data_IF_752817358619
#
_entry.id   IF_752817358619
#
_cell.length_a   1.000
_cell.length_b   1.000
_cell.length_c   1.000
_cell.angle_alpha   90.00
_cell.angle_beta   90.00
_cell.angle_gamma   90.00
#
_symmetry.space_group_name_H-M   'P 1'
#
loop_
_entity.id
_entity.type
_entity.pdbx_description
1 polymer ?
#
# COMPACT_ATOMS: atom_id res chain seq x y z
N UNK A 1 12.26 -18.88 8.11
CA UNK A 1 13.55 -18.83 7.27
C UNK A 1 13.98 -20.41 6.34
N UNK A 2 13.99 -20.19 4.88
CA UNK A 2 14.69 -20.88 3.82
C UNK A 2 15.47 -20.92 3.31
N UNK A 3 16.10 -21.79 3.37
CA UNK A 3 17.12 -22.15 3.03
C UNK A 3 17.73 -21.77 1.72
N UNK A 4 18.78 -21.17 0.97
CA UNK A 4 18.48 -21.15 -0.09
C UNK A 4 20.31 -22.30 -1.12
N UNK A 5 20.27 -22.88 0.01
CA UNK A 5 21.79 -23.80 -0.03
C UNK A 5 21.18 -25.60 -0.45
N UNK A 6 19.78 -25.56 -1.67
CA UNK A 6 19.65 -27.12 -2.25
C UNK A 6 18.90 -26.65 -3.67
N UNK A 7 19.50 -27.06 -4.55
CA UNK A 7 18.44 -27.61 -5.65
C UNK A 7 17.91 -26.49 -6.47
N UNK A 8 17.26 -25.33 -5.84
CA UNK A 8 16.04 -24.17 -5.96
C UNK A 8 17.23 -22.90 -6.57
N UNK A 9 18.08 -23.26 -6.40
CA UNK A 9 19.06 -21.75 -6.79
C UNK A 9 19.73 -21.85 -7.79
N UNK A 10 19.66 -23.43 -8.71
CA UNK A 10 19.74 -23.72 -10.13
C UNK A 10 19.48 -22.72 -11.27
N UNK A 11 18.12 -22.15 -10.54
CA UNK A 11 17.11 -21.84 -12.01
C UNK A 11 16.25 -20.71 -12.17
N UNK A 12 16.11 -20.70 -10.22
CA UNK A 12 15.14 -19.12 -9.93
C UNK A 12 15.85 -17.95 -10.18
N UNK A 13 15.97 -16.96 -11.09
CA UNK A 13 16.56 -15.81 -11.08
C UNK A 13 16.45 -15.00 -9.69
N UNK A 14 15.40 -15.02 -9.62
CA UNK A 14 15.90 -14.54 -7.92
C UNK A 14 16.43 -14.75 -6.41
N UNK A 15 17.04 -16.33 -6.35
CA UNK A 15 17.59 -17.00 -5.74
C UNK A 15 19.34 -16.81 -6.32
N UNK A 16 19.18 -16.85 -7.09
CA UNK A 16 20.78 -16.79 -8.33
C UNK A 16 21.56 -15.21 -7.56
N UNK A 17 20.28 -13.87 -8.06
CA UNK A 17 20.58 -12.69 -7.44
C UNK A 17 21.02 -12.19 -6.03
N UNK A 18 19.96 -13.15 -5.16
CA UNK A 18 20.24 -12.61 -3.89
C UNK A 18 21.77 -13.77 -3.31
N UNK A 19 21.62 -14.71 -3.85
CA UNK A 19 23.12 -15.54 -4.22
C UNK A 19 24.35 -14.41 -4.22
N UNK A 20 24.18 -14.02 -5.31
CA UNK A 20 25.47 -12.79 -5.71
C UNK A 20 25.74 -11.96 -4.62
N UNK A 21 24.56 -11.59 -3.87
CA UNK A 21 24.66 -10.42 -2.93
C UNK A 21 25.37 -11.04 -1.62
N UNK A 22 25.65 -12.25 -1.92
CA UNK A 22 26.14 -13.20 -0.20
C UNK A 22 24.74 -13.56 0.57
N UNK A 23 23.86 -13.09 0.13
CA UNK A 23 22.54 -13.33 0.88
C UNK A 23 22.13 -15.03 1.05
N UNK A 24 21.85 -15.68 1.87
CA UNK A 24 22.07 -17.22 1.91
C UNK A 24 21.01 -17.65 2.59
N UNK A 25 20.21 -16.69 3.68
CA UNK A 25 18.93 -17.12 3.77
C UNK A 25 17.69 -15.42 3.55
N UNK A 26 16.83 -16.25 3.21
CA UNK A 26 15.38 -15.03 3.28
C UNK A 26 14.26 -15.01 4.46
N UNK A 27 14.37 -14.20 5.41
CA UNK A 27 12.70 -14.31 6.32
C UNK A 27 12.12 -13.19 5.59
N UNK A 28 10.91 -14.02 6.28
CA UNK A 28 9.71 -12.93 6.16
C UNK A 28 9.05 -13.12 7.36
N UNK A 29 8.69 -11.59 8.23
CA UNK A 29 8.26 -11.24 9.43
C UNK A 29 6.48 -10.76 8.65
N UNK A 30 5.84 -11.00 9.56
CA UNK A 30 4.39 -10.73 9.26
C UNK A 30 3.96 -10.44 10.59
N UNK A 31 3.56 -8.90 10.93
CA UNK A 31 3.04 -8.21 11.98
C UNK A 31 1.10 -7.54 11.31
N UNK A 32 0.59 -8.51 12.65
CA UNK A 32 -0.62 -7.44 12.32
C UNK A 32 -1.06 -6.93 13.76
N UNK A 33 -1.43 -5.77 13.54
CA UNK A 33 -1.98 -5.17 14.97
C UNK A 33 -3.37 -5.02 14.55
N UNK A 34 -4.68 -4.92 15.72
CA UNK A 34 -5.71 -4.51 15.44
C UNK A 34 -6.68 -3.96 16.84
N UNK A 35 -7.38 -3.25 16.57
CA UNK A 35 -7.62 -2.32 18.08
C UNK A 35 -8.85 -1.32 17.79
N UNK A 36 -9.26 -1.03 18.96
CA UNK A 36 -10.62 -0.40 19.41
C UNK A 36 -10.54 0.41 19.99
N UNK A 37 -10.62 1.83 20.01
CA UNK A 37 -10.72 3.36 20.99
C UNK A 37 -11.98 3.75 20.94
N UNK A 38 -12.77 3.57 22.40
CA UNK A 38 -13.83 4.08 22.39
C UNK A 38 -14.05 6.07 23.01
N UNK A 39 -14.38 6.61 22.42
CA UNK A 39 -14.47 8.13 22.85
C UNK A 39 -15.90 8.60 22.47
N UNK A 40 -16.17 8.84 24.09
CA UNK A 40 -17.35 9.77 23.80
C UNK A 40 -18.28 8.72 22.93
N UNK A 41 -19.66 8.87 22.02
CA UNK A 41 -20.14 8.49 21.37
C UNK A 41 -19.75 8.29 20.27
N UNK A 42 -18.10 7.95 19.92
CA UNK A 42 -17.30 7.53 18.18
C UNK A 42 -16.54 6.11 19.27
N UNK A 43 -16.83 5.40 18.09
CA UNK A 43 -15.60 4.33 18.10
C UNK A 43 -14.67 4.33 16.71
N UNK A 44 -13.67 4.25 17.30
CA UNK A 44 -12.11 4.32 15.96
C UNK A 44 -11.26 2.80 15.99
N UNK A 45 -11.86 2.55 15.01
CA UNK A 45 -10.90 1.42 14.82
C UNK A 45 -9.68 1.05 14.17
N UNK A 46 -8.50 0.76 14.43
CA UNK A 46 -7.12 0.95 13.31
C UNK A 46 -6.85 -0.85 13.03
N UNK A 47 -6.64 -0.79 11.59
CA UNK A 47 -5.54 -1.93 11.01
C UNK A 47 -4.15 -1.42 10.76
N UNK A 48 -3.31 -2.51 11.08
CA UNK A 48 -1.97 -2.48 10.75
C UNK A 48 -1.31 -3.40 10.35
N UNK A 49 -0.90 -3.87 9.10
CA UNK A 49 -0.35 -4.70 8.50
C UNK A 49 1.04 -4.63 8.23
N UNK A 50 2.05 -5.21 8.22
CA UNK A 50 3.13 -5.41 8.21
C UNK A 50 4.33 -6.62 7.86
N UNK A 51 4.24 -6.14 6.56
CA UNK A 51 5.31 -7.42 5.85
C UNK A 51 6.35 -6.67 5.94
N UNK A 52 7.51 -7.97 6.22
CA UNK A 52 9.23 -7.43 5.86
C UNK A 52 9.72 -8.47 5.08
N UNK A 53 10.51 -8.16 3.86
CA UNK A 53 11.48 -9.13 3.84
C UNK A 53 12.77 -8.89 4.17
N UNK A 54 13.19 -9.86 5.78
CA UNK A 54 14.51 -9.11 6.04
C UNK A 54 15.80 -8.66 5.30
N UNK A 55 15.95 -7.54 5.57
CA UNK A 55 17.18 -6.86 4.83
C UNK A 55 17.09 -6.40 3.63
N UNK A 56 15.89 -6.73 2.84
CA UNK A 56 15.40 -6.33 1.92
C UNK A 56 14.84 -5.12 1.07
N UNK A 57 13.19 -5.76 2.43
CA UNK A 57 12.31 -4.53 2.22
C UNK A 57 11.11 -4.60 3.32
N UNK A 58 10.40 -3.51 3.54
CA UNK A 58 8.90 -3.35 4.40
C UNK A 58 8.13 -2.78 3.50
N UNK A 59 6.86 -3.32 3.76
CA UNK A 59 5.32 -3.10 3.11
C UNK A 59 4.63 -2.73 4.76
N UNK A 60 4.47 -1.60 5.03
CA UNK A 60 2.94 -1.22 6.32
C UNK A 60 2.06 -0.72 5.47
N UNK A 61 1.00 -0.57 6.51
CA UNK A 61 0.17 -0.74 5.69
C UNK A 61 -1.27 -0.54 7.21
N UNK A 62 -1.10 0.86 7.53
CA UNK A 62 -2.17 1.47 8.41
C UNK A 62 -3.18 1.99 8.22
N UNK A 63 -4.69 1.81 8.87
CA UNK A 63 -5.81 2.01 8.13
C UNK A 63 -6.35 2.55 9.47
N UNK A 64 -7.00 4.01 9.88
CA UNK A 64 -8.22 4.30 10.85
C UNK A 64 -9.03 4.59 10.93
N UNK A 65 -10.17 4.02 10.90
CA UNK A 65 -11.69 4.11 10.75
C UNK A 65 -12.63 4.83 11.86
N UNK A 66 -13.41 5.80 11.32
CA UNK A 66 -14.36 5.79 12.57
C UNK A 66 -15.53 5.93 12.61
N UNK A 67 -16.73 4.93 13.28
CA UNK A 67 -18.35 5.00 13.34
C UNK A 67 -18.49 5.60 14.70
N UNK A 68 -20.12 5.96 14.47
CA UNK A 68 -20.84 6.45 15.84
C UNK A 68 -21.11 4.98 16.37
N UNK A 69 -21.06 4.72 17.63
CA UNK A 69 -21.43 3.75 18.32
C UNK A 69 -23.00 3.79 18.37
N UNK A 70 -23.73 4.02 18.08
CA UNK A 70 -25.12 3.93 17.24
C UNK A 70 -25.45 3.23 16.34
N UNK A 71 -24.74 3.54 15.31
CA UNK A 71 -24.52 2.59 14.15
C UNK A 71 -24.36 1.39 14.29
N UNK A 72 -22.64 1.28 14.99
CA UNK A 72 -22.30 -0.29 15.86
C UNK A 72 -23.50 -0.69 16.17
N UNK A 73 -24.36 -0.29 17.29
CA UNK A 73 -25.18 -1.12 17.72
C UNK A 73 -26.39 -1.39 17.05
N UNK A 74 -26.54 -1.10 16.21
CA UNK A 74 -27.72 -0.80 15.17
C UNK A 74 -27.45 -2.52 14.31
N UNK A 75 -26.47 -2.15 13.20
CA UNK A 75 -25.68 -3.39 12.69
C UNK A 75 -25.13 -4.42 12.84
N UNK A 76 -24.84 -4.27 14.22
CA UNK A 76 -24.29 -5.68 14.33
C UNK A 76 -25.15 -6.67 14.68
N UNK A 77 -26.42 -6.26 15.36
CA UNK A 77 -27.67 -7.66 15.42
C UNK A 77 -27.74 -8.03 13.86
N UNK A 78 -28.15 -6.90 12.96
CA UNK A 78 -27.97 -7.32 11.30
C UNK A 78 -27.04 -8.18 10.72
N UNK A 79 -25.39 -7.73 10.92
CA UNK A 79 -24.46 -8.80 10.28
C UNK A 79 -24.94 -10.23 10.65
N UNK A 80 -25.45 -10.52 12.59
CA UNK A 80 -25.75 -11.38 12.80
C UNK A 80 -26.44 -12.77 12.01
N UNK A 81 -27.78 -11.79 11.15
CA UNK A 81 -29.07 -12.37 10.81
C UNK A 81 -28.76 -12.63 9.21
N UNK A 82 -28.36 -13.71 8.46
CA UNK A 82 -28.12 -14.24 7.24
C UNK A 82 -28.98 -13.36 6.12
N UNK A 83 -30.19 -13.38 6.88
CA UNK A 83 -31.31 -12.44 5.59
C UNK A 83 -30.93 -10.88 5.52
N UNK A 84 -30.35 -10.30 6.24
CA UNK A 84 -30.16 -8.96 6.21
C UNK A 84 -28.93 -8.39 6.05
N UNK A 85 -27.94 -9.10 5.97
CA UNK A 85 -26.41 -9.42 5.57
C UNK A 85 -26.23 -7.94 4.43
N UNK A 86 -26.97 -8.18 3.51
CA UNK A 86 -26.70 -7.29 2.51
C UNK A 86 -27.01 -5.83 2.82
N UNK A 87 -28.29 -5.75 3.14
CA UNK A 87 -28.19 -4.18 3.72
C UNK A 87 -27.74 -4.30 4.97
N UNK A 88 -26.91 -4.90 5.57
CA UNK A 88 -26.18 -4.72 6.92
C UNK A 88 -24.70 -4.00 6.46
N UNK A 89 -24.62 -4.95 4.97
CA UNK A 89 -23.06 -4.31 4.69
C UNK A 89 -23.03 -3.52 3.89
N UNK A 90 -23.92 -2.50 3.17
CA UNK A 90 -24.56 -1.42 2.79
C UNK A 90 -24.57 -0.30 3.53
N UNK A 91 -24.98 -0.51 5.06
CA UNK A 91 -25.11 0.18 6.27
C UNK A 91 -24.24 0.35 6.89
N UNK A 92 -23.22 -0.71 6.75
CA UNK A 92 -21.34 -0.37 7.10
C UNK A 92 -21.07 0.72 6.28
N UNK A 93 -21.14 0.50 5.15
CA UNK A 93 -20.29 1.29 3.94
C UNK A 93 -20.45 2.99 4.32
N UNK A 94 -21.69 3.22 4.53
CA UNK A 94 -22.32 4.77 4.70
C UNK A 94 -22.06 4.69 6.24
N UNK A 95 -21.79 4.24 7.42
CA UNK A 95 -21.87 4.49 8.70
C UNK A 95 -20.25 4.86 8.91
N UNK A 96 -19.18 3.99 8.58
CA UNK A 96 -17.95 4.03 8.69
C UNK A 96 -17.47 4.91 8.07
N UNK A 97 -16.17 5.60 8.16
CA UNK A 97 -15.75 6.44 7.69
C UNK A 97 -14.40 6.37 7.87
N UNK A 98 -13.53 6.27 7.11
CA UNK A 98 -12.16 7.28 6.77
C UNK A 98 -11.48 8.56 7.60
N UNK A 99 -10.63 8.00 8.65
CA UNK A 99 -10.07 8.89 9.26
C UNK A 99 -8.39 9.00 9.13
N UNK A 100 -7.88 8.12 9.11
CA UNK A 100 -6.70 8.13 8.26
C UNK A 100 -6.12 6.81 7.52
N UNK A 101 -5.07 7.02 6.50
CA UNK A 101 -4.82 5.92 6.02
C UNK A 101 -2.92 6.11 5.85
N UNK A 102 -2.16 4.91 6.00
CA UNK A 102 -0.64 4.96 5.38
C UNK A 102 -0.40 3.98 4.47
N UNK A 103 0.45 3.89 4.09
CA UNK A 103 1.18 3.04 2.97
C UNK A 103 2.51 3.52 2.77
N UNK A 104 3.57 2.55 3.54
CA UNK A 104 4.98 2.87 3.52
C UNK A 104 5.76 1.79 2.97
N UNK A 105 6.56 2.02 1.94
CA UNK A 105 7.29 0.87 1.11
C UNK A 105 8.99 1.43 1.45
N UNK A 106 9.38 0.62 2.23
CA UNK A 106 10.93 0.85 2.73
C UNK A 106 11.84 -0.14 1.56
N UNK A 107 12.62 0.10 0.78
CA UNK A 107 13.29 -0.41 -0.08
C UNK A 107 14.36 -0.56 0.19
N UNK A 108 15.24 -1.82 0.60
CA UNK A 108 16.56 -1.88 0.78
C UNK A 108 17.53 -2.45 -0.05
N UNK A 109 16.60 -2.89 -1.35
CA UNK A 109 17.56 -3.20 -2.57
C UNK A 109 16.74 -4.54 -3.22
N UNK A 110 15.44 -4.98 -2.63
CA UNK A 110 14.35 -5.21 -3.46
C UNK A 110 14.68 -5.28 -4.76
N UNK A 111 14.16 -3.77 -4.71
CA UNK A 111 13.84 -3.37 -6.31
C UNK A 111 14.99 -3.52 -7.26
N UNK A 112 16.47 -3.35 -6.78
CA UNK A 112 17.68 -3.58 -7.36
C UNK A 112 17.36 -4.91 -8.09
N UNK A 113 17.13 -5.59 -6.89
CA UNK A 113 17.23 -7.67 -7.48
C UNK A 113 15.77 -7.55 -8.70
N UNK A 114 14.84 -7.22 -8.37
CA UNK A 114 14.00 -7.15 -9.72
C UNK A 114 14.12 -6.05 -10.87
N UNK A 115 14.84 -5.25 -10.94
CA UNK A 115 15.22 -4.42 -12.00
C UNK A 115 16.20 -5.08 -12.76
N UNK A 116 17.34 -5.99 -12.06
CA UNK A 116 18.32 -6.28 -12.51
C UNK A 116 17.85 -7.78 -13.32
N UNK A 117 17.05 -8.70 -12.56
CA UNK A 117 16.04 -9.73 -13.43
C UNK A 117 15.43 -9.27 -14.35
N UNK A 118 14.61 -7.84 -14.43
CA UNK A 118 13.76 -7.51 -15.20
C UNK A 118 14.44 -7.24 -17.01
N UNK A 119 15.81 -6.71 -16.65
CA UNK A 119 16.71 -5.92 -17.36
C UNK A 119 17.35 -7.17 -17.90
N UNK A 120 17.70 -8.32 -17.73
CA UNK A 120 18.32 -9.63 -18.29
C UNK A 120 17.39 -10.05 -18.92
N UNK A 121 16.04 -10.19 -17.77
CA UNK A 121 15.16 -10.63 -19.24
C UNK A 121 14.58 -10.27 -20.77
N UNK A 122 14.44 -8.86 -20.67
CA UNK A 122 14.57 -7.96 -21.58
C UNK A 122 15.56 -7.92 -22.59
N UNK A 123 16.54 -7.99 -22.07
CA UNK A 123 17.86 -7.65 -23.06
C UNK A 123 18.46 -6.36 -22.74
N UNK A 124 18.04 -5.84 -21.86
CA UNK A 124 18.37 -3.83 -21.79
C UNK A 124 19.64 -3.90 -20.29
N UNK A 125 19.55 -2.84 -20.14
CA UNK A 125 20.65 -2.45 -19.06
C UNK A 125 19.17 -2.08 -17.67
N UNK A 126 19.80 -2.35 -16.59
CA UNK A 126 19.07 -1.57 -15.37
C UNK A 126 18.75 -0.55 -15.40
N UNK A 127 19.31 0.77 -16.14
CA UNK A 127 19.25 1.65 -15.98
C UNK A 127 18.02 2.32 -16.96
N UNK A 128 18.34 1.38 -18.47
CA UNK A 128 16.99 1.81 -19.56
C UNK A 128 15.82 0.80 -18.75
N UNK A 129 15.90 -0.26 -18.12
CA UNK A 129 14.63 -0.54 -17.50
C UNK A 129 14.05 0.16 -16.38
N UNK A 130 14.79 0.75 -15.59
CA UNK A 130 14.05 1.71 -14.83
C UNK A 130 13.72 3.30 -15.30
N UNK A 131 14.38 3.40 -16.27
CA UNK A 131 13.90 4.65 -17.36
C UNK A 131 12.48 3.82 -18.23
N UNK A 132 12.38 2.77 -18.41
CA UNK A 132 11.10 2.23 -19.08
C UNK A 132 10.18 2.56 -18.08
N UNK A 133 10.32 2.02 -16.51
CA UNK A 133 9.44 1.89 -15.64
C UNK A 133 9.10 3.20 -15.51
N UNK A 134 9.91 4.15 -14.98
CA UNK A 134 9.39 5.71 -15.06
C UNK A 134 8.82 6.17 -16.12
N UNK A 135 8.84 6.41 -16.88
CA UNK A 135 8.17 6.52 -18.31
C UNK A 135 6.52 5.82 -18.28
N UNK A 136 6.39 4.64 -17.97
CA UNK A 136 4.85 3.84 -17.68
C UNK A 136 4.34 4.60 -16.67
N UNK A 137 5.21 4.76 -15.09
CA UNK A 137 4.61 5.08 -14.26
C UNK A 137 4.18 6.55 -14.63
N UNK A 138 4.85 7.45 -15.23
CA UNK A 138 4.43 8.90 -15.40
C UNK A 138 3.24 8.71 -16.55
N UNK A 139 3.16 8.25 -17.67
CA UNK A 139 1.91 7.69 -18.71
C UNK A 139 0.59 7.53 -17.31
N UNK A 140 0.58 6.22 -16.48
CA UNK A 140 -0.26 5.82 -15.67
C UNK A 140 -0.89 7.25 -14.70
N UNK A 141 0.17 7.87 -13.87
CA UNK A 141 -0.38 8.42 -13.03
C UNK A 141 -1.27 9.97 -13.88
N UNK A 142 -0.15 10.46 -14.71
CA UNK A 142 -1.14 11.34 -15.88
C UNK A 142 -2.44 11.18 -16.50
N UNK A 143 -2.22 9.97 -16.76
CA UNK A 143 -3.81 9.69 -17.60
C UNK A 143 -5.16 9.32 -16.22
N UNK A 144 -4.45 9.63 -14.91
CA UNK A 144 -5.03 8.84 -14.13
C UNK A 144 -5.59 10.43 -12.87
N UNK A 145 -4.02 11.01 -12.94
CA UNK A 145 -4.53 12.37 -11.74
C UNK A 145 -3.73 13.39 -12.89
N UNK A 146 -4.16 13.55 -13.74
CA UNK A 146 -3.84 14.75 -14.70
C UNK A 146 -3.66 16.23 -13.65
N UNK A 147 -4.25 16.33 -12.48
CA UNK A 147 -4.10 17.90 -11.85
C UNK A 147 -2.90 17.56 -11.13
N UNK A 148 -2.94 15.85 -10.30
CA UNK A 148 -2.19 15.94 -9.00
C UNK A 148 -0.97 15.30 -9.70
N UNK A 149 -0.61 14.45 -10.32
CA UNK A 149 0.19 14.14 -11.55
C UNK A 149 2.17 14.94 -11.27
N UNK A 150 1.90 15.85 -11.34
CA UNK A 150 3.49 16.86 -11.08
C UNK A 150 3.70 16.74 -9.40
N UNK A 151 2.67 16.31 -8.50
CA UNK A 151 2.95 16.13 -7.13
C UNK A 151 3.45 14.73 -6.47
N UNK A 152 3.04 13.68 -7.31
CA UNK A 152 2.29 12.24 -7.19
C UNK A 152 4.32 11.74 -7.24
N UNK A 153 4.16 11.92 -9.01
CA UNK A 153 5.27 11.66 -9.40
C UNK A 153 6.49 11.76 -8.95
N UNK A 154 7.04 12.86 -8.59
CA UNK A 154 8.57 12.77 -8.39
C UNK A 154 9.09 11.70 -6.92
N UNK A 155 8.45 11.53 -5.65
CA UNK A 155 8.68 10.70 -4.54
C UNK A 155 8.54 9.32 -5.47
N UNK A 156 7.23 8.86 -5.89
CA UNK A 156 7.97 7.39 -6.67
C UNK A 156 8.77 7.28 -7.62
N UNK A 157 9.21 8.23 -8.50
CA UNK A 157 10.60 8.10 -9.36
C UNK A 157 11.65 7.74 -8.77
N UNK A 158 11.56 9.01 -7.64
CA UNK A 158 12.83 8.79 -6.57
C UNK A 158 13.05 7.07 -5.87
N UNK A 159 12.21 6.33 -5.68
CA UNK A 159 11.89 5.60 -5.08
C UNK A 159 12.86 4.32 -6.24
N UNK A 160 12.27 4.38 -7.51
CA UNK A 160 12.28 3.56 -8.43
C UNK A 160 14.06 3.49 -9.16
N UNK A 161 14.15 5.37 -8.82
CA UNK A 161 15.77 5.37 -9.33
C UNK A 161 16.89 4.82 -8.62
N UNK A 162 16.69 4.87 -6.83
CA UNK A 162 18.08 4.82 -6.40
C UNK A 162 17.09 3.56 -4.55
N UNK A 163 15.66 3.79 -4.82
CA UNK A 163 15.18 2.36 -3.52
C UNK A 163 15.10 3.64 -2.23
N UNK A 164 15.06 3.37 -1.21
CA UNK A 164 14.49 4.16 -0.04
C UNK A 164 12.86 4.18 0.02
N UNK A 165 12.70 4.88 1.18
CA UNK A 165 11.74 5.23 1.83
C UNK A 165 10.27 5.75 0.95
N UNK A 166 9.23 5.06 0.70
CA UNK A 166 8.15 5.60 0.22
C UNK A 166 7.02 5.84 0.92
N UNK A 167 6.56 6.63 1.67
CA UNK A 167 5.34 6.98 2.69
C UNK A 167 3.85 7.87 1.73
N UNK A 168 3.05 7.19 1.62
CA UNK A 168 2.06 7.86 0.92
C UNK A 168 1.11 7.78 1.73
N UNK A 169 0.25 9.16 2.90
CA UNK A 169 -0.28 8.98 3.55
C UNK A 169 -1.83 9.86 3.25
N UNK A 170 -2.69 9.64 3.58
CA UNK A 170 -4.28 9.85 3.58
C UNK A 170 -4.83 10.49 4.61
N UNK A 171 -5.06 11.88 4.79
CA UNK A 171 -5.10 12.15 6.41
C UNK A 171 -6.15 13.42 6.21
N UNK A 172 -7.82 12.72 5.88
CA UNK A 172 -8.54 14.35 5.30
C UNK A 172 -8.68 15.19 6.47
N UNK A 173 -9.25 16.17 6.26
CA UNK A 173 -9.33 16.88 7.35
C UNK A 173 -10.51 17.23 8.27
N UNK A 174 -11.51 16.24 7.81
CA UNK A 174 -12.47 15.18 8.24
C UNK A 174 -12.79 14.12 8.01
N UNK A 175 -13.67 13.31 8.71
CA UNK A 175 -13.58 11.64 8.66
C UNK A 175 -14.27 11.88 7.05
N UNK A 176 -13.87 10.62 6.21
CA UNK A 176 -14.68 10.22 4.84
C UNK A 176 -15.53 9.56 4.80
N UNK A 177 -16.73 9.41 4.53
CA UNK A 177 -17.68 8.01 4.74
C UNK A 177 -17.03 6.88 3.67
N UNK A 178 -16.69 5.54 3.82
CA UNK A 178 -16.57 4.76 3.13
C UNK A 178 -17.56 4.56 1.54
N UNK A 179 -18.50 5.21 1.62
CA UNK A 179 -19.56 5.40 0.85
C UNK A 179 -18.83 6.29 -0.54
N UNK A 180 -18.13 7.38 -0.38
CA UNK A 180 -17.41 8.64 -1.15
C UNK A 180 -16.51 7.68 -2.05
N UNK A 181 -16.37 6.21 -1.87
CA UNK A 181 -15.03 6.28 -2.67
C UNK A 181 -15.56 5.80 -4.22
N UNK A 182 -17.08 5.51 -4.37
CA UNK A 182 -17.39 5.48 -5.24
C UNK A 182 -17.46 6.65 -6.58
N UNK A 183 -17.69 7.64 -6.26
CA UNK A 183 -17.19 8.80 -6.41
C UNK A 183 -15.85 9.26 -6.58
N UNK A 184 -15.02 8.60 -5.86
CA UNK A 184 -12.80 9.24 -6.35
C UNK A 184 -13.06 8.23 -7.38
N UNK A 185 -13.90 6.73 -7.47
CA UNK A 185 -13.18 6.30 -8.41
C UNK A 185 -13.46 7.08 -9.91
N UNK A 186 -14.66 7.59 -10.05
CA UNK A 186 -15.03 8.61 -11.33
C UNK A 186 -14.38 10.06 -11.37
N UNK A 187 -13.97 10.06 -10.43
CA UNK A 187 -13.09 12.05 -9.99
C UNK A 187 -11.83 11.78 -9.14
N UNK A 188 -10.87 10.88 -9.80
CA UNK A 188 -9.52 10.46 -9.20
C UNK A 188 -9.14 11.56 -8.62
N UNK A 189 -8.43 12.99 -9.12
CA UNK A 189 -7.99 13.74 -8.78
C UNK A 189 -8.56 14.64 -7.86
N UNK A 190 -9.78 14.69 -7.72
CA UNK A 190 -10.67 15.03 -6.34
C UNK A 190 -10.38 14.44 -5.19
N UNK A 191 -10.20 12.81 -5.27
CA UNK A 191 -10.20 12.28 -4.40
C UNK A 191 -8.57 12.86 -3.38
N UNK A 192 -7.28 12.64 -4.30
CA UNK A 192 -6.25 13.33 -3.73
C UNK A 192 -6.78 14.14 -2.89
N UNK A 193 -7.36 15.47 -3.34
CA UNK A 193 -7.39 16.49 -2.58
C UNK A 193 -8.42 16.78 -1.39
N UNK A 194 -9.18 15.41 -1.77
CA UNK A 194 -10.35 15.22 -0.34
C UNK A 194 -10.16 14.11 0.88
N UNK A 195 -8.62 13.72 0.23
CA UNK A 195 -8.38 12.74 1.46
C UNK A 195 -7.13 13.15 1.80
N UNK A 196 -6.78 14.28 1.24
CA UNK A 196 -5.43 14.67 1.59
C UNK A 196 -3.92 14.30 2.13
N UNK A 197 -4.18 13.24 0.39
CA UNK A 197 -3.35 12.53 -0.21
C UNK A 197 -1.96 13.49 -0.50
N UNK A 198 -0.95 12.33 0.76
CA UNK A 198 0.69 13.31 0.61
C UNK A 198 1.76 12.15 0.11
N UNK A 199 2.56 12.23 -0.86
CA UNK A 199 3.81 10.85 -1.21
C UNK A 199 4.73 11.68 -0.55
N UNK A 200 5.50 10.88 0.06
CA UNK A 200 7.10 11.63 0.50
C UNK A 200 8.13 10.48 0.36
N UNK A 201 9.01 10.46 0.02
CA UNK A 201 10.32 10.13 0.15
C UNK A 201 11.44 10.31 0.72
N UNK A 202 11.84 9.25 1.46
CA UNK A 202 12.82 9.21 2.21
C UNK A 202 14.50 8.47 1.65
N UNK A 203 15.28 8.97 1.04
CA UNK A 203 16.66 8.36 0.22
C UNK A 203 17.20 6.95 1.48
#
# INVERSE_FOLDING_TARGET
MMPLDGSAAGSDPMFQKLAERGITDVGMDLKIASGVRLAGDSMTMFYGIEAAMRDLTEIRFNVALSMAQVSYSQLVPMLSSPEDNGAALLGLSGAVSLDAAEIVIDDRGLLDILFEIAAEEEGVSDGDMRTMARMVLASALQGTFPENAANLLPPIEALISQGGELQVLAQPGMPVPLSSSLGFMMLPDMAIQQLGITVTHMP
#
